data_IF_706343834299
#
_entry.id   IF_706343834299
#
_cell.length_a   1.000
_cell.length_b   1.000
_cell.length_c   1.000
_cell.angle_alpha   90.00
_cell.angle_beta   90.00
_cell.angle_gamma   90.00
#
_symmetry.space_group_name_H-M   'P 1'
#
loop_
_entity.id
_entity.type
_entity.pdbx_description
1 polymer ?
#
# COMPACT_ATOMS: atom_id res chain seq x y z
N UNK A 1 13.39 -3.17 24.31
CA UNK A 1 12.34 -3.91 24.29
C UNK A 1 11.92 -4.15 23.25
N UNK A 2 11.33 -5.05 22.71
CA UNK A 2 10.72 -5.58 21.32
C UNK A 2 9.58 -4.20 21.16
N UNK A 3 9.24 -3.37 20.00
CA UNK A 3 8.34 -2.69 19.93
C UNK A 3 7.50 -3.66 19.91
N UNK A 4 6.09 -3.11 20.72
CA UNK A 4 4.84 -3.26 20.67
C UNK A 4 4.34 -3.64 18.82
N UNK A 5 3.53 -4.59 18.99
CA UNK A 5 2.74 -4.95 17.80
C UNK A 5 1.17 -4.55 17.62
N UNK A 6 1.41 -3.50 18.92
CA UNK A 6 -0.28 -3.28 18.59
C UNK A 6 -0.33 -1.97 18.83
N UNK A 7 -1.78 -1.54 18.60
CA UNK A 7 -1.83 0.27 18.22
C UNK A 7 -2.12 0.35 20.12
N UNK A 8 -2.17 1.55 20.33
CA UNK A 8 -2.99 2.14 21.74
C UNK A 8 -3.97 2.31 21.38
N UNK A 9 -4.84 2.44 21.96
CA UNK A 9 -6.28 3.09 22.08
C UNK A 9 -6.53 4.23 21.35
N UNK A 10 -5.30 5.29 21.55
CA UNK A 10 -5.46 6.85 20.90
C UNK A 10 -5.05 6.92 19.53
N UNK A 11 -4.29 5.61 19.35
CA UNK A 11 -3.84 4.88 18.08
C UNK A 11 -4.81 5.05 17.09
N UNK A 12 -6.05 3.89 17.29
CA UNK A 12 -6.57 3.53 17.12
C UNK A 12 -8.17 4.37 16.27
N UNK A 13 -7.97 5.16 17.89
CA UNK A 13 -9.59 6.41 17.63
C UNK A 13 -8.69 6.80 16.46
N UNK A 14 -7.46 7.46 16.15
CA UNK A 14 -7.08 8.84 15.21
C UNK A 14 -6.97 7.87 14.37
N UNK A 15 -7.50 6.08 13.83
CA UNK A 15 -6.94 5.66 12.63
C UNK A 15 -8.22 5.87 12.35
N UNK A 16 -9.80 5.37 12.88
CA UNK A 16 -10.81 6.16 12.53
C UNK A 16 -11.05 7.07 12.35
N UNK A 17 -10.54 7.86 13.33
CA UNK A 17 -10.94 9.56 12.42
C UNK A 17 -10.30 10.36 11.32
N UNK A 18 -9.31 9.53 11.20
CA UNK A 18 -8.01 10.03 9.84
C UNK A 18 -7.90 9.06 8.89
N UNK A 19 -9.22 8.08 8.95
CA UNK A 19 -8.85 7.23 7.59
C UNK A 19 -7.51 6.31 7.61
N UNK A 20 -6.66 6.71 8.12
CA UNK A 20 -5.53 6.33 7.83
C UNK A 20 -3.98 6.50 9.29
N UNK A 21 -2.85 6.11 9.34
CA UNK A 21 -2.36 6.16 10.58
C UNK A 21 -0.45 5.99 10.13
N UNK A 22 0.28 6.74 10.27
CA UNK A 22 1.77 7.05 9.82
C UNK A 22 2.36 6.38 11.16
N UNK A 23 2.93 5.36 10.61
CA UNK A 23 3.92 4.26 12.06
C UNK A 23 5.24 4.25 11.50
N UNK A 24 6.15 5.60 12.14
CA UNK A 24 7.26 5.82 12.23
C UNK A 24 7.72 4.41 12.99
N UNK A 25 9.14 4.30 12.24
CA UNK A 25 10.11 3.20 13.15
C UNK A 25 9.39 1.95 13.43
N UNK A 26 8.44 1.44 12.46
CA UNK A 26 7.69 -0.09 12.51
C UNK A 26 8.83 -1.53 12.40
N UNK A 27 9.47 -0.71 11.57
CA UNK A 27 10.84 -1.10 11.22
C UNK A 27 12.15 -0.81 11.59
N UNK A 28 13.03 -1.66 11.82
CA UNK A 28 14.35 -0.93 12.09
C UNK A 28 15.05 -0.30 10.49
N UNK A 29 16.50 0.39 10.39
CA UNK A 29 17.24 0.57 9.94
C UNK A 29 18.02 -0.76 8.97
N UNK A 30 18.11 -1.91 9.85
CA UNK A 30 18.58 -2.58 9.28
C UNK A 30 17.79 -3.51 8.48
N UNK A 31 16.61 -3.74 9.02
CA UNK A 31 15.41 -4.70 8.47
C UNK A 31 15.34 -3.78 7.08
N UNK A 32 15.06 -2.62 6.84
CA UNK A 32 14.78 -1.90 5.79
C UNK A 32 15.88 -1.95 4.83
N UNK A 33 17.33 -1.68 5.05
CA UNK A 33 18.50 -2.08 4.36
C UNK A 33 18.48 -3.31 3.95
N UNK A 34 18.14 -4.20 4.29
CA UNK A 34 18.10 -5.83 3.94
C UNK A 34 17.11 -5.90 2.81
N UNK A 35 15.43 -5.75 3.09
CA UNK A 35 14.75 -5.75 1.99
C UNK A 35 14.95 -4.94 0.88
N UNK A 36 15.86 -3.44 1.13
CA UNK A 36 15.72 -2.98 0.08
C UNK A 36 17.10 -3.64 -0.96
N UNK A 37 17.91 -4.43 -0.34
CA UNK A 37 19.11 -5.11 -0.76
C UNK A 37 18.64 -5.96 -1.77
N UNK A 38 17.95 -6.69 -1.24
CA UNK A 38 16.96 -8.20 -1.83
C UNK A 38 15.67 -7.51 -3.01
N UNK A 39 15.26 -6.99 -2.46
CA UNK A 39 14.84 -6.31 -4.00
C UNK A 39 15.12 -5.54 -5.10
N UNK A 40 16.71 -4.67 -4.80
CA UNK A 40 17.53 -4.74 -5.98
C UNK A 40 18.36 -5.65 -6.38
N UNK A 41 18.08 -6.85 -5.93
CA UNK A 41 19.13 -8.46 -6.92
C UNK A 41 18.30 -9.12 -6.93
N UNK A 42 16.71 -8.75 -6.73
CA UNK A 42 15.67 -9.60 -7.34
C UNK A 42 15.59 -9.56 -8.58
N UNK A 43 15.77 -10.06 -9.63
CA UNK A 43 15.35 -10.61 -11.31
C UNK A 43 14.20 -10.58 -11.48
N UNK A 44 13.86 -11.64 -10.36
CA UNK A 44 12.21 -12.20 -10.75
C UNK A 44 11.18 -11.09 -10.46
N UNK A 45 11.44 -10.00 -9.17
CA UNK A 45 10.42 -8.68 -9.32
C UNK A 45 11.06 -8.20 -10.06
N UNK A 46 11.88 -7.96 -10.83
CA UNK A 46 11.97 -6.94 -12.25
C UNK A 46 11.15 -7.59 -13.50
N UNK A 47 11.63 -8.79 -13.78
CA UNK A 47 11.20 -9.28 -14.92
C UNK A 47 9.66 -9.40 -14.78
N UNK A 48 8.98 -9.67 -13.77
CA UNK A 48 7.46 -9.77 -13.19
C UNK A 48 6.97 -8.44 -13.26
N UNK A 49 7.71 -7.13 -13.37
CA UNK A 49 7.07 -6.20 -13.44
C UNK A 49 6.27 -5.60 -14.71
N UNK A 50 5.28 -4.80 -14.17
CA UNK A 50 4.05 -4.27 -15.46
C UNK A 50 4.29 -3.31 -15.37
N UNK A 51 3.94 -2.47 -16.18
CA UNK A 51 4.18 -1.28 -16.80
C UNK A 51 2.43 -0.88 -16.98
N UNK A 52 2.47 0.59 -16.08
CA UNK A 52 0.98 1.04 -16.20
C UNK A 52 1.11 2.86 -16.29
N UNK A 53 0.77 3.46 -17.65
CA UNK A 53 0.21 4.71 -17.50
C UNK A 53 -0.38 5.07 -17.18
N UNK A 54 0.28 6.41 -16.78
CA UNK A 54 -0.67 7.13 -16.06
C UNK A 54 -1.63 8.13 -17.14
N UNK A 55 -2.06 9.70 -16.36
CA UNK A 55 -2.74 10.27 -17.44
C UNK A 55 -2.10 10.90 -18.27
N UNK A 56 -0.65 11.15 -18.18
CA UNK A 56 0.46 11.83 -18.95
C UNK A 56 1.01 10.85 -19.90
N UNK A 57 0.80 9.76 -19.12
CA UNK A 57 1.37 8.86 -20.35
C UNK A 57 2.49 7.95 -19.93
N UNK A 58 3.01 8.82 -18.50
CA UNK A 58 4.29 8.37 -18.24
C UNK A 58 3.78 7.10 -17.07
N UNK A 59 5.18 6.06 -17.03
CA UNK A 59 4.77 4.80 -16.71
C UNK A 59 5.51 4.64 -15.18
N UNK A 60 4.43 4.01 -14.45
CA UNK A 60 5.15 3.15 -12.77
C UNK A 60 5.03 1.79 -13.47
N UNK A 61 5.84 1.08 -12.94
CA UNK A 61 5.98 -0.41 -12.75
C UNK A 61 5.81 -0.76 -12.04
N UNK A 62 4.64 -2.05 -11.89
CA UNK A 62 4.85 -2.65 -10.41
C UNK A 62 4.91 -4.65 -10.46
N UNK A 63 5.22 -5.01 -9.63
CA UNK A 63 5.34 -6.52 -9.32
C UNK A 63 4.26 -6.79 -8.25
N UNK A 64 2.82 -7.68 -8.71
CA UNK A 64 1.95 -8.17 -7.76
C UNK A 64 2.16 -9.60 -7.62
N UNK A 65 1.79 -9.58 -6.27
CA UNK A 65 1.73 -11.33 -6.08
C UNK A 65 0.37 -11.59 -4.78
N UNK A 66 0.18 -12.63 -5.05
CA UNK A 66 -1.32 -12.87 -4.02
C UNK A 66 -1.06 -13.92 -2.83
N UNK A 67 -0.06 -14.59 -2.56
CA UNK A 67 0.79 -15.15 -1.69
C UNK A 67 1.76 -14.98 -0.73
N UNK A 68 1.68 -14.43 0.41
CA UNK A 68 2.84 -14.65 0.91
C UNK A 68 3.86 -15.20 1.00
N UNK A 69 5.06 -15.23 0.42
CA UNK A 69 5.98 -16.55 0.24
C UNK A 69 6.95 -16.51 1.10
N UNK A 70 7.46 -17.64 1.09
CA UNK A 70 8.69 -18.03 2.07
C UNK A 70 10.07 -17.50 2.13
N UNK A 71 9.95 -16.09 1.66
CA UNK A 71 11.16 -15.18 0.90
C UNK A 71 10.54 -14.02 1.92
N UNK A 72 11.67 -12.95 2.04
CA UNK A 72 11.65 -11.97 2.47
C UNK A 72 10.51 -10.74 2.65
N UNK A 73 9.91 -10.99 1.84
CA UNK A 73 8.73 -9.97 1.28
C UNK A 73 7.62 -10.50 2.03
N UNK A 74 7.76 -12.07 2.32
CA UNK A 74 6.47 -12.46 3.00
C UNK A 74 6.68 -12.71 4.29
N UNK A 75 8.26 -12.47 4.55
CA UNK A 75 8.34 -12.26 6.16
C UNK A 75 7.98 -10.91 6.72
N UNK A 76 7.90 -9.42 5.86
CA UNK A 76 7.78 -8.38 5.94
C UNK A 76 5.96 -8.57 6.67
N UNK A 77 4.88 -9.66 5.31
CA UNK A 77 4.14 -9.21 5.24
C UNK A 77 3.58 -10.20 6.29
N UNK A 78 4.16 -10.97 6.18
CA UNK A 78 3.91 -11.84 7.79
C UNK A 78 3.71 -11.65 9.27
N UNK A 79 4.51 -10.05 9.33
CA UNK A 79 5.38 -9.77 10.19
C UNK A 79 4.09 -9.50 11.61
N UNK A 80 4.03 -9.91 13.09
CA UNK A 80 2.80 -10.06 13.96
C UNK A 80 3.03 -8.28 13.82
N UNK A 81 3.97 -7.56 13.64
CA UNK A 81 3.64 -6.04 13.65
C UNK A 81 2.95 -5.18 12.64
N UNK A 82 2.87 -6.31 11.63
CA UNK A 82 1.35 -5.61 10.60
C UNK A 82 0.56 -6.39 10.94
N UNK A 83 0.37 -7.69 11.26
CA UNK A 83 -0.66 -8.64 11.27
C UNK A 83 -1.64 -8.05 12.56
N UNK A 84 -0.92 -8.01 14.08
CA UNK A 84 -2.07 -7.85 14.95
C UNK A 84 -2.34 -6.06 15.01
N UNK A 85 -2.17 -5.19 14.06
CA UNK A 85 -2.37 -4.05 14.34
C UNK A 85 -3.60 -4.29 13.49
N UNK A 86 -3.31 -5.02 11.96
CA UNK A 86 -4.60 -4.91 10.93
C UNK A 86 -5.71 -5.89 11.77
N UNK A 87 -5.30 -6.44 12.41
CA UNK A 87 -6.36 -7.01 13.14
C UNK A 87 -7.46 -6.53 14.07
N UNK A 88 -6.41 -5.66 14.76
CA UNK A 88 -7.25 -4.62 15.75
C UNK A 88 -8.10 -2.97 14.87
N UNK A 89 -7.63 -3.31 13.65
CA UNK A 89 -8.06 -1.80 12.89
C UNK A 89 -9.21 -2.41 12.17
N UNK A 90 -9.47 -4.00 11.76
CA UNK A 90 -10.29 -4.51 11.57
C UNK A 90 -11.20 -5.46 12.26
N UNK A 91 -10.94 -5.17 13.33
CA UNK A 91 -11.58 -6.22 14.57
C UNK A 91 -12.34 -7.38 14.48
N UNK A 92 -11.23 -7.91 13.91
CA UNK A 92 -11.35 -9.50 14.03
C UNK A 92 -9.80 -10.02 12.85
N UNK A 93 -9.64 -11.64 12.99
CA UNK A 93 -8.69 -12.34 12.23
C UNK A 93 -8.40 -11.92 10.13
N UNK A 94 -7.09 -11.74 10.19
CA UNK A 94 -7.34 -11.14 8.75
C UNK A 94 -6.47 -12.13 8.28
N UNK A 95 -6.48 -11.47 6.91
CA UNK A 95 -6.06 -12.92 5.79
C UNK A 95 -5.06 -12.00 5.07
N UNK A 96 -4.13 -12.61 4.22
CA UNK A 96 -2.92 -11.78 3.02
C UNK A 96 -4.00 -11.60 1.84
N UNK A 97 -4.19 -10.47 1.37
CA UNK A 97 -5.01 -10.28 -0.10
C UNK A 97 -3.74 -10.47 -1.20
N UNK A 98 -2.94 -9.22 -0.94
CA UNK A 98 -2.06 -9.15 -1.98
C UNK A 98 -0.53 -8.65 -1.55
N UNK A 99 0.10 -8.53 -2.34
CA UNK A 99 1.21 -7.58 -2.13
C UNK A 99 1.52 -7.12 -3.27
N UNK A 100 2.18 -5.86 -3.83
CA UNK A 100 2.76 -4.91 -4.65
C UNK A 100 3.94 -4.33 -4.18
N UNK A 101 4.70 -4.14 -5.41
CA UNK A 101 6.05 -3.68 -5.06
C UNK A 101 6.14 -2.60 -6.09
N UNK A 102 6.45 -1.13 -5.83
CA UNK A 102 6.36 -0.06 -7.12
C UNK A 102 7.54 0.10 -7.12
N UNK A 103 7.86 0.42 -8.24
CA UNK A 103 9.11 0.49 -8.52
C UNK A 103 9.11 2.06 -9.53
N UNK A 104 9.85 2.72 -8.85
CA UNK A 104 9.62 4.03 -9.60
C UNK A 104 11.45 4.24 -10.00
N UNK A 105 11.33 4.31 -11.44
CA UNK A 105 12.62 4.90 -11.80
C UNK A 105 12.73 6.33 -11.84
N UNK A 106 14.12 6.65 -11.88
CA UNK A 106 14.09 8.03 -11.70
C UNK A 106 13.57 8.90 -12.84
N UNK A 107 13.48 10.01 -13.20
CA UNK A 107 12.85 11.30 -14.16
C UNK A 107 11.73 10.14 -14.86
N UNK A 108 11.21 9.12 -14.81
CA UNK A 108 10.74 8.01 -15.58
C UNK A 108 9.29 8.21 -15.03
N UNK A 109 9.27 7.85 -13.92
CA UNK A 109 8.34 7.30 -13.32
C UNK A 109 7.20 8.08 -13.28
N UNK A 110 6.10 7.48 -13.61
CA UNK A 110 4.52 8.25 -13.66
C UNK A 110 3.92 8.33 -11.97
N UNK A 111 2.95 9.12 -12.21
CA UNK A 111 1.74 8.87 -11.35
C UNK A 111 1.12 7.71 -10.62
N UNK A 112 0.67 7.39 -9.78
CA UNK A 112 -0.13 6.55 -9.58
C UNK A 112 -1.33 7.14 -9.05
N UNK A 113 -2.63 7.24 -10.57
CA UNK A 113 -3.52 7.95 -9.93
C UNK A 113 -4.20 7.93 -8.97
N UNK A 114 -5.31 8.84 -8.18
CA UNK A 114 -6.16 9.19 -7.16
C UNK A 114 -7.08 7.84 -7.25
N UNK A 115 -7.02 6.78 -6.26
CA UNK A 115 -8.16 5.72 -5.81
C UNK A 115 -8.45 5.36 -4.98
N UNK A 116 -9.46 4.95 -4.55
CA UNK A 116 -9.82 3.96 -3.29
C UNK A 116 -9.67 2.99 -3.34
N UNK A 117 -9.40 2.62 -2.61
CA UNK A 117 -8.97 0.65 -2.66
C UNK A 117 -10.49 0.18 -2.76
N UNK A 118 -11.07 0.47 -1.60
CA UNK A 118 -12.65 -0.26 -1.81
C UNK A 118 -13.19 0.33 -3.28
N UNK A 119 -13.41 1.33 -3.92
CA UNK A 119 -14.07 1.28 -5.44
C UNK A 119 -13.47 0.44 -6.22
N UNK A 120 -12.30 0.18 -5.85
CA UNK A 120 -11.34 -0.94 -7.41
C UNK A 120 -11.95 -1.98 -6.70
N UNK A 121 -11.73 -2.34 -5.64
CA UNK A 121 -11.71 -3.88 -5.36
C UNK A 121 -13.01 -4.05 -5.22
N UNK A 122 -14.54 -3.35 -5.36
CA UNK A 122 -15.92 -3.78 -4.91
C UNK A 122 -16.35 -4.44 -6.53
N UNK A 123 -15.70 -4.16 -7.60
CA UNK A 123 -16.15 -4.52 -8.54
C UNK A 123 -14.60 -5.80 -9.20
N UNK A 124 -14.27 -5.93 -7.66
CA UNK A 124 -13.74 -7.63 -7.86
C UNK A 124 -14.07 -8.28 -6.62
N UNK A 125 -15.15 -7.87 -6.27
CA UNK A 125 -15.82 -9.31 -4.90
C UNK A 125 -15.61 -8.46 -4.01
N UNK A 126 -15.12 -7.61 -3.62
CA UNK A 126 -14.92 -7.15 -2.31
C UNK A 126 -16.28 -6.17 -2.00
N UNK A 127 -16.84 -6.66 -1.43
CA UNK A 127 -18.44 -6.18 -1.48
C UNK A 127 -18.58 -5.51 -0.11
N UNK A 128 -17.78 -5.58 0.82
CA UNK A 128 -17.70 -4.46 2.17
C UNK A 128 -16.01 -3.78 1.85
N UNK A 129 -16.40 -2.53 2.83
CA UNK A 129 -14.81 -1.97 2.96
C UNK A 129 -13.81 -2.31 4.17
N UNK A 130 -14.40 -4.21 4.72
CA UNK A 130 -13.09 -4.59 4.90
C UNK A 130 -11.97 -4.71 4.72
N UNK A 131 -11.44 -4.11 4.52
CA UNK A 131 -9.90 -4.22 4.09
C UNK A 131 -9.33 -2.73 4.61
N UNK A 132 -7.79 -3.11 4.77
CA UNK A 132 -6.53 -2.08 4.82
C UNK A 132 -5.60 -2.64 4.39
N UNK A 133 -4.81 -1.52 3.86
CA UNK A 133 -3.40 -1.68 3.52
C UNK A 133 -2.45 -0.76 3.94
N UNK A 134 -1.72 -1.98 4.17
CA UNK A 134 -0.04 -1.49 4.78
C UNK A 134 1.14 -1.25 3.69
N UNK A 135 1.61 0.56 3.53
CA UNK A 135 2.43 0.68 2.78
C UNK A 135 3.86 0.89 3.68
N UNK A 136 4.76 0.19 2.98
CA UNK A 136 6.16 0.14 3.55
C UNK A 136 6.95 0.69 2.52
N UNK A 137 7.50 2.30 2.81
CA UNK A 137 8.55 2.82 2.20
C UNK A 137 9.72 2.12 2.50
N UNK A 138 10.27 1.14 0.97
CA UNK A 138 11.50 0.47 1.54
C UNK A 138 12.89 1.20 0.92
N UNK A 139 12.56 2.38 0.25
CA UNK A 139 13.52 3.43 -0.17
C UNK A 139 12.78 5.02 0.08
N UNK A 140 13.72 5.88 0.64
CA UNK A 140 13.52 7.04 1.00
C UNK A 140 11.91 7.74 0.11
N UNK A 141 11.00 7.73 0.79
CA UNK A 141 9.68 8.48 0.01
C UNK A 141 9.84 9.85 0.38
N UNK A 142 9.77 10.61 -0.97
CA UNK A 142 9.21 12.29 -0.62
C UNK A 142 8.44 12.55 -1.78
N UNK A 143 8.07 13.88 -1.80
CA UNK A 143 7.14 14.47 -2.45
C UNK A 143 7.89 14.52 -3.91
N UNK A 144 9.37 14.75 -3.80
CA UNK A 144 9.68 14.56 -5.87
C UNK A 144 10.38 13.84 -6.09
N UNK A 145 10.06 11.99 -5.36
CA UNK A 145 10.32 11.00 -5.88
C UNK A 145 8.81 10.17 -6.17
N UNK A 146 7.92 11.40 -6.02
CA UNK A 146 6.40 10.21 -5.87
C UNK A 146 5.78 9.44 -4.48
N UNK A 147 6.54 10.00 -3.43
CA UNK A 147 5.37 9.10 -1.98
C UNK A 147 4.18 9.01 -2.02
N UNK A 148 3.41 8.59 -1.30
CA UNK A 148 2.12 8.00 -1.48
C UNK A 148 1.26 9.41 -0.82
N UNK A 149 0.37 9.92 -0.96
CA UNK A 149 -0.45 11.05 -0.60
C UNK A 149 -1.90 10.41 -0.28
N UNK A 150 -2.69 11.11 0.98
CA UNK A 150 -3.78 10.47 1.04
C UNK A 150 -4.65 11.45 1.59
N UNK A 151 -6.01 11.26 1.61
CA UNK A 151 -6.46 12.36 1.56
C UNK A 151 -7.63 12.07 2.73
N UNK A 152 -7.34 13.06 4.46
CA UNK A 152 -7.69 12.79 5.53
C UNK A 152 -9.24 12.62 5.41
N UNK A 153 -10.14 11.47 6.16
CA UNK A 153 -11.36 11.46 6.35
C UNK A 153 -12.24 10.87 5.21
N UNK A 154 -10.94 10.86 3.86
CA UNK A 154 -11.74 10.10 2.86
C UNK A 154 -12.55 8.45 2.57
N UNK A 155 -12.05 7.81 4.01
CA UNK A 155 -12.77 6.94 4.21
C UNK A 155 -14.17 6.63 4.28
N UNK A 156 -14.82 8.10 5.27
CA UNK A 156 -16.18 8.12 5.42
C UNK A 156 -16.79 8.24 4.16
N UNK A 157 -16.21 9.04 3.04
CA UNK A 157 -17.15 9.15 1.73
C UNK A 157 -17.86 7.89 0.70
N UNK A 158 -17.48 6.86 1.32
CA UNK A 158 -18.36 5.46 1.29
C UNK A 158 -17.81 4.77 -0.39
N UNK A 159 -18.81 4.51 -0.94
CA UNK A 159 -17.83 3.83 -2.38
C UNK A 159 -17.48 5.02 -3.40
N UNK A 160 -16.44 5.18 -4.00
CA UNK A 160 -16.29 5.89 -4.83
C UNK A 160 -16.25 5.22 -6.02
N UNK A 161 -16.71 6.14 -7.36
CA UNK A 161 -17.17 5.59 -8.74
C UNK A 161 -15.41 5.88 -8.94
N UNK A 162 -15.23 4.83 -9.77
CA UNK A 162 -13.76 4.82 -10.72
C UNK A 162 -13.89 4.52 -12.44
N UNK A 163 -12.84 5.06 -12.55
CA UNK A 163 -12.97 5.00 -14.63
C UNK A 163 -11.38 4.59 -14.95
N UNK A 164 -11.38 4.67 -15.97
CA UNK A 164 -10.20 4.62 -16.82
C UNK A 164 -9.19 5.92 -16.56
N UNK A 165 -8.24 6.04 -16.18
CA UNK A 165 -6.93 7.40 -16.84
C UNK A 165 -5.50 6.13 -16.86
N UNK A 166 -5.51 6.76 -18.21
CA UNK A 166 -4.00 6.19 -18.79
C UNK A 166 -4.50 4.33 -18.58
N UNK A 167 -3.65 3.48 -18.45
CA UNK A 167 -3.71 2.53 -18.11
C UNK A 167 -4.36 1.60 -16.58
N UNK A 168 -4.49 2.47 -16.02
CA UNK A 168 -5.03 2.69 -14.70
C UNK A 168 -6.82 2.71 -14.13
N UNK A 169 -6.64 2.23 -12.90
CA UNK A 169 -8.34 2.73 -13.04
C UNK A 169 -7.95 3.74 -11.57
N UNK A 170 -8.72 5.09 -12.09
CA UNK A 170 -8.70 6.11 -10.99
C UNK A 170 -10.01 6.43 -10.29
N UNK A 171 -10.05 7.08 -9.55
CA UNK A 171 -11.31 7.76 -8.57
C UNK A 171 -11.79 8.61 -9.87
N UNK A 172 -13.08 8.89 -9.65
CA UNK A 172 -13.96 10.25 -10.11
C UNK A 172 -13.74 11.25 -9.77
N UNK A 173 -12.87 12.10 -10.14
CA UNK A 173 -12.24 13.45 -9.11
C UNK A 173 -13.50 14.45 -8.95
N UNK A 174 -14.45 14.51 -10.08
CA UNK A 174 -15.60 15.66 -10.05
C UNK A 174 -16.35 14.86 -8.76
N UNK A 175 -16.32 13.73 -8.04
CA UNK A 175 -17.18 13.30 -6.84
C UNK A 175 -16.54 13.55 -6.16
N UNK A 176 -15.18 13.93 -5.90
CA UNK A 176 -14.60 13.43 -4.77
C UNK A 176 -13.76 14.93 -4.39
#
# INVERSE_FOLDING_TARGET
MAPSTHFTPAEIARYHADGFLLVPGLFDQEEMQALLAYAKNDEALVAGASGRKDATGQVTKLTLWNHAGDDLYGMFSRSPRIVDRMEQILGGEVYHYHTKMMLKEPFVGGAWEWHQDYGYWYNNGCLYPLLASCLIAVDKATRKNGCLQVIQGSHLMGRVEHGKSGDQTGADLEMV
#
